data_IF_231621147509
#
_entry.id   IF_231621147509
#
_cell.length_a   1.000
_cell.length_b   1.000
_cell.length_c   1.000
_cell.angle_alpha   90.00
_cell.angle_beta   90.00
_cell.angle_gamma   90.00
#
_symmetry.space_group_name_H-M   'P 1'
#
loop_
_entity.id
_entity.type
_entity.pdbx_description
1 polymer ?
#
# COMPACT_ATOMS: atom_id res chain seq x y z
N UNK A 1 18.96 -5.21 2.09
CA UNK A 1 17.78 -4.62 2.63
C UNK A 1 16.62 -5.23 1.62
N UNK A 2 15.89 -6.18 2.30
CA UNK A 2 14.53 -6.14 1.72
C UNK A 2 13.24 -4.85 1.74
N UNK A 3 13.39 -4.65 0.20
CA UNK A 3 12.53 -3.43 0.74
C UNK A 3 11.13 -3.73 1.11
N UNK A 4 10.38 -2.91 1.98
CA UNK A 4 9.26 -3.56 3.18
C UNK A 4 8.32 -2.19 2.77
N UNK A 5 7.17 -2.43 2.62
CA UNK A 5 5.91 -1.14 2.52
C UNK A 5 5.97 -1.25 3.90
N UNK A 6 5.46 -0.33 4.53
CA UNK A 6 4.99 0.20 5.65
C UNK A 6 3.57 0.50 5.75
N UNK A 7 2.33 0.00 6.02
CA UNK A 7 0.89 0.31 6.20
C UNK A 7 0.42 1.12 7.37
N UNK A 8 0.25 2.13 7.77
CA UNK A 8 -0.69 2.82 8.46
C UNK A 8 -2.00 3.49 8.35
N UNK A 9 -2.83 2.71 9.29
CA UNK A 9 -4.30 2.80 9.00
C UNK A 9 -4.68 3.55 10.26
N UNK A 10 -4.84 5.04 9.28
CA UNK A 10 -5.04 6.17 10.23
C UNK A 10 -7.35 6.56 10.03
N UNK A 11 -7.66 6.63 11.03
CA UNK A 11 -9.00 7.25 10.90
C UNK A 11 -8.79 8.38 10.67
N UNK A 12 -9.66 9.18 9.79
CA UNK A 12 -9.71 10.22 10.25
C UNK A 12 -10.27 11.36 11.24
N UNK A 13 -9.86 11.13 12.64
CA UNK A 13 -9.58 12.31 13.81
C UNK A 13 -8.77 12.20 14.26
N UNK A 14 -8.02 12.65 13.91
CA UNK A 14 -6.97 13.88 14.32
C UNK A 14 -6.07 15.40 13.61
N UNK A 15 -6.53 16.04 13.48
CA UNK A 15 -6.41 17.35 12.45
C UNK A 15 -5.33 17.77 13.54
N UNK A 16 -4.97 16.92 14.42
CA UNK A 16 -3.73 17.49 15.97
C UNK A 16 -2.39 17.61 15.41
N UNK A 17 -2.34 16.18 14.17
CA UNK A 17 -1.06 15.39 14.11
C UNK A 17 -0.32 16.55 12.94
N UNK A 18 -1.28 16.98 11.92
CA UNK A 18 -0.73 17.94 11.01
C UNK A 18 0.04 19.02 11.65
N UNK A 19 -0.36 19.81 12.47
CA UNK A 19 0.07 20.88 12.92
C UNK A 19 1.51 20.82 13.28
N UNK A 20 2.24 19.27 14.43
CA UNK A 20 2.91 18.90 15.06
C UNK A 20 4.12 18.83 14.14
N UNK A 21 3.83 18.22 12.72
CA UNK A 21 4.56 17.60 11.76
C UNK A 21 4.98 19.07 10.81
N UNK A 22 4.07 19.81 11.10
CA UNK A 22 4.66 21.69 9.70
C UNK A 22 5.52 22.13 11.09
N UNK A 23 6.12 21.70 12.70
CA UNK A 23 6.59 22.50 13.17
C UNK A 23 8.00 21.75 12.93
N UNK A 24 8.23 20.92 12.87
CA UNK A 24 9.32 19.96 12.42
C UNK A 24 10.46 20.16 11.20
N UNK A 25 9.54 20.75 10.34
CA UNK A 25 10.58 21.42 8.31
C UNK A 25 11.34 22.26 9.10
N UNK A 26 11.83 22.74 9.97
CA UNK A 26 12.82 23.97 10.11
C UNK A 26 13.91 23.34 10.25
N UNK A 27 14.44 22.22 10.11
CA UNK A 27 15.99 21.78 10.09
C UNK A 27 16.22 21.33 8.93
N UNK A 28 17.23 21.54 7.83
CA UNK A 28 17.72 21.52 6.68
C UNK A 28 18.47 19.88 6.99
N UNK A 29 17.94 18.74 7.05
CA UNK A 29 18.62 17.21 6.84
C UNK A 29 18.57 16.75 5.83
N UNK A 30 19.68 15.94 5.52
CA UNK A 30 19.47 14.89 4.99
C UNK A 30 18.66 13.91 4.74
N UNK A 31 17.91 14.04 3.62
CA UNK A 31 16.89 12.99 2.94
C UNK A 31 16.98 12.17 3.60
N UNK A 32 16.45 11.34 5.18
CA UNK A 32 16.40 9.91 5.40
C UNK A 32 15.66 9.28 4.49
N UNK A 33 16.25 7.93 3.94
CA UNK A 33 15.26 7.24 2.73
C UNK A 33 14.08 6.90 3.70
N UNK A 34 13.13 7.72 4.35
CA UNK A 34 12.00 6.98 5.16
C UNK A 34 11.71 5.40 4.27
N UNK A 35 11.07 4.88 5.38
CA UNK A 35 10.24 3.39 4.57
C UNK A 35 9.21 4.05 3.92
N UNK A 36 9.07 3.03 2.58
CA UNK A 36 7.79 4.15 2.00
C UNK A 36 6.56 3.34 2.86
N UNK A 37 5.91 4.47 3.03
CA UNK A 37 4.69 4.26 3.94
C UNK A 37 3.59 4.25 3.11
N UNK A 38 2.19 3.19 3.00
CA UNK A 38 1.30 3.45 2.63
C UNK A 38 -0.10 4.20 3.61
N UNK A 39 -0.15 5.10 3.76
CA UNK A 39 -1.66 5.72 5.20
C UNK A 39 -2.96 5.58 4.24
N UNK A 40 -3.81 4.36 4.91
CA UNK A 40 -5.06 4.03 4.32
C UNK A 40 -5.98 4.51 5.42
N UNK A 41 -6.94 5.43 4.69
CA UNK A 41 -8.62 6.06 5.77
C UNK A 41 -8.45 5.21 6.85
N UNK A 42 -8.80 4.03 6.71
CA UNK A 42 -9.89 3.33 7.33
C UNK A 42 -9.65 1.52 7.48
N UNK A 43 -10.13 0.47 8.25
CA UNK A 43 -9.90 -0.73 8.05
C UNK A 43 -10.70 -1.49 6.92
N UNK A 44 -12.05 -0.75 6.19
CA UNK A 44 -12.68 -1.53 5.51
C UNK A 44 -11.85 -1.24 3.96
N UNK A 45 -11.25 -0.16 3.96
CA UNK A 45 -10.52 0.32 3.19
C UNK A 45 -8.87 -0.90 2.79
N UNK A 46 -8.48 -1.29 4.25
CA UNK A 46 -7.23 -2.43 4.28
C UNK A 46 -8.11 -3.59 3.68
N UNK A 47 -9.27 -4.09 4.30
CA UNK A 47 -9.53 -5.28 3.97
C UNK A 47 -10.30 -5.24 3.01
N UNK A 48 -10.57 -4.20 1.88
CA UNK A 48 -10.84 -4.53 0.40
C UNK A 48 -9.31 -4.41 -0.48
N UNK A 49 -8.53 -3.36 0.24
CA UNK A 49 -6.85 -3.78 -0.63
C UNK A 49 -6.41 -5.07 -0.42
N UNK A 50 -6.07 -5.28 1.09
CA UNK A 50 -5.44 -6.69 1.52
C UNK A 50 -6.06 -7.78 1.72
N UNK A 51 -7.43 -8.12 1.04
CA UNK A 51 -7.86 -9.16 0.89
C UNK A 51 -7.31 -10.54 0.44
N UNK A 52 -7.21 -11.65 0.10
CA UNK A 52 -6.76 -12.67 -0.23
C UNK A 52 -6.56 -12.35 -1.43
N UNK A 53 -7.48 -12.40 -2.14
CA UNK A 53 -7.46 -12.33 -3.69
C UNK A 53 -6.43 -11.38 -4.60
N UNK A 54 -6.20 -10.17 -3.41
CA UNK A 54 -5.16 -9.45 -4.02
C UNK A 54 -3.79 -9.88 -3.53
N UNK A 55 -3.34 -10.32 -2.26
CA UNK A 55 -2.10 -10.76 -1.58
C UNK A 55 -1.50 -11.82 -2.36
N UNK A 56 -2.49 -12.40 -3.08
CA UNK A 56 -2.06 -13.95 -3.49
C UNK A 56 -1.19 -13.44 -5.47
N UNK A 57 -2.11 -12.47 -5.66
CA UNK A 57 -1.79 -11.56 -6.56
C UNK A 57 0.03 -10.62 -6.53
N UNK A 58 -0.10 -9.90 -5.66
CA UNK A 58 1.40 -9.43 -5.16
C UNK A 58 2.14 -10.40 -5.33
N UNK A 59 1.69 -11.68 -4.68
CA UNK A 59 3.13 -12.74 -4.43
C UNK A 59 3.37 -13.35 -5.83
N UNK A 60 2.62 -13.89 -6.51
CA UNK A 60 2.56 -14.52 -7.79
C UNK A 60 3.39 -12.85 -8.69
N UNK A 61 3.05 -11.69 -8.79
CA UNK A 61 3.89 -10.59 -9.42
C UNK A 61 5.63 -10.78 -8.91
N UNK A 62 5.38 -10.89 -7.41
CA UNK A 62 7.01 -10.92 -7.10
C UNK A 62 7.41 -11.98 -7.27
N UNK A 63 7.01 -13.62 -7.16
CA UNK A 63 7.52 -14.47 -7.25
C UNK A 63 7.92 -15.16 -8.64
N UNK A 64 6.92 -14.36 -9.73
CA UNK A 64 6.99 -15.06 -11.15
C UNK A 64 7.29 -14.12 -12.30
N UNK A 65 7.78 -12.78 -11.77
CA UNK A 65 8.29 -11.30 -12.80
C UNK A 65 7.23 -11.50 -14.08
N UNK A 66 5.75 -11.72 -13.79
CA UNK A 66 5.27 -11.75 -15.36
C UNK A 66 5.15 -10.56 -16.33
N UNK A 67 5.34 -10.96 -17.56
CA UNK A 67 5.24 -10.20 -18.34
C UNK A 67 4.30 -9.37 -18.95
N UNK A 68 3.14 -9.52 -18.38
CA UNK A 68 1.47 -9.14 -18.42
C UNK A 68 0.91 -9.64 -17.72
N UNK A 69 -0.24 -8.70 -17.25
CA UNK A 69 -1.41 -8.45 -16.76
C UNK A 69 -1.99 -10.01 -17.08
N UNK A 70 -2.02 -10.38 -18.75
CA UNK A 70 -2.10 -11.51 -18.99
C UNK A 70 -1.88 -12.97 -18.80
N UNK A 71 -0.41 -13.20 -18.98
CA UNK A 71 0.20 -14.15 -17.93
C UNK A 71 -0.03 -13.69 -16.69
N UNK A 72 0.09 -13.17 -15.78
CA UNK A 72 -0.51 -13.01 -14.04
C UNK A 72 -1.74 -13.99 -13.98
N UNK A 73 -2.81 -13.69 -14.85
CA UNK A 73 -3.84 -14.65 -14.98
C UNK A 73 -3.40 -16.06 -15.15
N UNK A 74 -2.84 -16.30 -16.08
CA UNK A 74 -2.24 -17.70 -16.13
C UNK A 74 -1.94 -17.96 -15.42
N UNK A 75 -0.72 -17.40 -14.68
CA UNK A 75 -0.37 -18.65 -13.54
C UNK A 75 -1.30 -18.45 -12.42
N UNK A 76 -2.12 -17.18 -11.51
CA UNK A 76 -3.07 -18.01 -10.61
C UNK A 76 -3.78 -18.19 -11.08
N UNK A 77 -4.37 -18.72 -12.64
CA UNK A 77 -5.96 -19.79 -12.45
C UNK A 77 -6.88 -18.68 -13.24
N UNK A 78 -6.93 -18.08 -12.98
CA UNK A 78 -8.01 -16.67 -12.73
C UNK A 78 -8.39 -16.01 -14.11
N UNK A 79 -9.87 -15.60 -13.91
CA UNK A 79 -10.26 -15.04 -14.97
C UNK A 79 -9.71 -13.27 -15.80
N UNK A 80 -9.26 -13.43 -16.50
CA UNK A 80 -8.33 -11.87 -17.10
C UNK A 80 -9.36 -10.69 -16.21
N UNK A 81 -10.38 -10.63 -16.69
CA UNK A 81 -11.26 -9.45 -16.06
C UNK A 81 -11.23 -9.15 -15.02
N UNK A 82 -11.18 -10.20 -14.03
CA UNK A 82 -11.08 -10.19 -12.52
C UNK A 82 -9.84 -9.74 -12.43
N UNK A 83 -8.62 -10.04 -13.08
CA UNK A 83 -6.98 -9.97 -12.51
C UNK A 83 -7.04 -8.69 -12.90
N UNK A 84 -7.41 -8.23 -14.33
CA UNK A 84 -7.58 -6.73 -14.62
C UNK A 84 -7.84 -5.90 -13.70
N UNK A 85 -9.26 -5.84 -13.38
CA UNK A 85 -10.35 -5.16 -12.21
C UNK A 85 -9.02 -4.77 -10.76
N UNK A 86 -8.65 -6.19 -10.32
CA UNK A 86 -8.03 -6.17 -8.97
C UNK A 86 -6.24 -5.49 -8.87
N UNK A 87 -5.69 -5.70 -10.10
CA UNK A 87 -4.32 -4.85 -10.61
C UNK A 87 -4.25 -3.51 -10.73
N UNK A 88 -5.80 -2.91 -11.12
CA UNK A 88 -6.24 -1.77 -11.62
C UNK A 88 -6.39 -0.77 -10.25
N UNK A 89 -7.01 -1.96 -9.65
CA UNK A 89 -7.53 -1.15 -8.10
C UNK A 89 -6.08 -1.20 -7.55
N UNK A 90 -5.07 -2.35 -7.32
CA UNK A 90 -3.57 -2.01 -6.28
C UNK A 90 -2.99 -0.77 -6.81
N UNK A 91 -3.24 -0.81 -8.56
CA UNK A 91 -2.33 0.36 -9.20
C UNK A 91 -2.93 1.66 -8.67
N UNK A 92 -4.19 1.77 -8.48
CA UNK A 92 -4.43 3.32 -7.51
C UNK A 92 -4.33 3.43 -6.74
N UNK A 93 -4.17 2.27 -5.55
CA UNK A 93 -3.44 2.70 -3.94
C UNK A 93 -1.73 2.69 -4.39
N UNK A 94 -0.84 2.42 -5.02
CA UNK A 94 0.11 2.50 -5.65
C UNK A 94 1.31 1.21 -4.99
N UNK A 95 0.20 0.67 -5.18
CA UNK A 95 0.61 -1.16 -4.77
C UNK A 95 1.89 -2.07 -5.63
N UNK A 96 0.77 -1.55 -6.39
CA UNK A 96 1.80 -2.28 -8.03
C UNK A 96 2.01 -0.89 -9.18
N UNK A 97 2.84 -1.07 -9.84
CA UNK A 97 3.44 -0.07 -10.91
C UNK A 97 3.12 -0.73 -12.34
N UNK A 98 2.45 -0.38 -13.27
CA UNK A 98 2.17 -0.84 -15.07
C UNK A 98 3.33 -0.50 -15.30
N UNK A 99 4.25 -0.89 -16.12
CA UNK A 99 5.72 -0.68 -17.27
C UNK A 99 4.93 -0.96 -18.63
N UNK A 100 5.45 -0.46 -19.29
CA UNK A 100 5.14 -0.59 -20.95
C UNK A 100 6.35 -1.54 -21.23
N UNK A 101 5.47 -2.89 -21.09
CA UNK A 101 6.83 -3.65 -21.82
C UNK A 101 6.20 -4.11 -23.47
N UNK A 102 6.70 -2.88 -24.38
CA UNK A 102 5.91 -3.13 -25.75
C UNK A 102 4.15 -2.79 -25.94
N UNK A 103 3.55 -3.51 -26.16
CA UNK A 103 2.48 -3.34 -26.17
C UNK A 103 1.60 -3.81 -24.68
N UNK A 104 2.55 -4.39 -23.99
CA UNK A 104 1.81 -5.19 -22.63
C UNK A 104 1.96 -3.85 -21.75
N UNK A 105 1.11 -4.61 -20.73
CA UNK A 105 1.11 -3.68 -19.40
C UNK A 105 1.34 -4.84 -17.88
N UNK A 106 2.99 -4.65 -18.04
CA UNK A 106 4.04 -5.61 -17.44
C UNK A 106 3.64 -4.84 -15.55
N UNK A 107 2.69 -5.42 -14.69
CA UNK A 107 2.73 -5.07 -13.26
C UNK A 107 4.18 -5.73 -12.80
N UNK A 108 4.45 -4.68 -11.58
CA UNK A 108 5.48 -4.55 -11.23
C UNK A 108 5.50 -4.25 -9.54
N UNK A 109 5.84 -5.01 -8.57
CA UNK A 109 5.93 -5.00 -7.39
C UNK A 109 7.38 -4.08 -6.76
N UNK A 110 7.42 -2.95 -5.87
CA UNK A 110 9.01 -2.45 -5.54
C UNK A 110 9.30 -3.25 -4.24
N UNK A 111 8.29 -3.66 -3.50
CA UNK A 111 8.58 -4.16 -1.94
C UNK A 111 8.30 -5.48 -2.29
N UNK A 112 9.22 -6.58 -1.12
CA UNK A 112 8.81 -7.78 -1.11
C UNK A 112 8.46 -8.07 0.17
N UNK A 113 8.09 -7.35 0.73
CA UNK A 113 7.50 -7.43 2.51
C UNK A 113 6.55 -6.10 2.67
N UNK A 114 5.66 -6.38 3.52
CA UNK A 114 4.60 -5.84 4.29
C UNK A 114 4.03 -5.99 5.51
N UNK A 115 4.53 -5.07 6.10
CA UNK A 115 4.62 -4.72 7.56
C UNK A 115 3.29 -3.86 7.89
N UNK A 116 2.31 -3.95 8.67
CA UNK A 116 1.11 -3.40 9.20
C UNK A 116 0.91 -3.56 10.21
N UNK A 117 1.25 -1.74 10.73
CA UNK A 117 1.05 -1.53 12.45
C UNK A 117 -0.65 -1.03 12.36
N UNK A 118 -1.72 -1.93 13.42
CA UNK A 118 -2.61 -1.31 13.58
C UNK A 118 -2.61 -0.68 15.38
N UNK A 119 -3.09 0.21 15.23
CA UNK A 119 -3.30 0.52 16.91
C UNK A 119 -4.91 0.31 17.21
N UNK A 120 -4.81 0.01 18.42
CA UNK A 120 -6.39 -0.88 18.93
C UNK A 120 -6.73 -0.03 19.84
N UNK A 121 -6.31 0.83 20.47
CA UNK A 121 -6.08 1.86 21.55
C UNK A 121 -7.15 3.14 20.93
N UNK A 122 -8.28 3.29 21.06
CA UNK A 122 -8.97 4.31 20.96
C UNK A 122 -9.16 5.09 22.42
N UNK A 123 -7.33 5.96 22.65
CA UNK A 123 -7.70 6.96 23.56
C UNK A 123 -8.18 8.62 22.78
N UNK A 124 -9.53 8.19 22.73
CA UNK A 124 -10.71 9.53 22.99
C UNK A 124 -9.50 10.25 24.44
N UNK A 125 -9.18 11.32 23.66
CA UNK A 125 -8.23 12.66 24.68
C UNK A 125 -9.24 12.86 25.25
N UNK A 126 -10.16 12.84 25.96
CA UNK A 126 -11.48 13.34 26.83
C UNK A 126 -10.61 13.10 28.13
N UNK A 127 -9.52 14.46 28.10
CA UNK A 127 -9.11 15.37 28.96
C UNK A 127 -9.81 16.37 29.25
N UNK A 128 -10.97 16.55 29.55
CA UNK A 128 -11.76 16.97 30.83
C UNK A 128 -10.52 18.22 31.66
N UNK A 129 -10.02 19.18 31.14
CA UNK A 129 -9.41 20.21 32.03
C UNK A 129 -10.64 21.34 32.59
N UNK A 130 -11.08 21.05 33.68
CA UNK A 130 -11.27 21.91 34.96
C UNK A 130 -12.16 23.34 34.75
#
# INVERSE_FOLDING_TARGET
MIPTLHVEIGTTTDHSDLEDSLAALDVGEDVDLQPATLSIENLETFGQIFRPSNLELLEAIVENDPSSIRELAQIVGRHLPEVTNNINELVDYGLVELERDGRAKRPVVWYDEIDVDIRLDHHSTDIAHA
#
